data_IF_294266240682
#
_entry.id   IF_294266240682
#
_cell.length_a   1.000
_cell.length_b   1.000
_cell.length_c   1.000
_cell.angle_alpha   90.00
_cell.angle_beta   90.00
_cell.angle_gamma   90.00
#
_symmetry.space_group_name_H-M   'P 1'
#
loop_
_entity.id
_entity.type
_entity.pdbx_description
1 polymer ?
#
# COMPACT_ATOMS: atom_id res chain seq x y z
N UNK A 1 35.95 34.58 -26.32
CA UNK A 1 35.34 33.65 -26.33
C UNK A 1 33.69 33.89 -25.95
N UNK A 2 32.82 33.75 -26.24
CA UNK A 2 31.32 34.74 -26.58
C UNK A 2 30.78 33.14 -25.37
N UNK A 3 30.23 33.39 -24.46
CA UNK A 3 29.08 32.25 -23.68
C UNK A 3 28.41 32.57 -24.29
N UNK A 4 27.66 30.97 -25.00
CA UNK A 4 26.51 30.12 -25.76
C UNK A 4 25.53 30.73 -24.97
N UNK A 5 24.49 31.74 -24.92
CA UNK A 5 23.18 32.01 -24.78
C UNK A 5 22.15 30.86 -24.41
N UNK A 6 22.41 29.75 -25.94
CA UNK A 6 21.61 28.84 -25.46
C UNK A 6 21.80 27.34 -24.62
N UNK A 7 22.96 27.28 -24.01
CA UNK A 7 23.09 27.07 -23.05
C UNK A 7 22.91 27.24 -21.69
N UNK A 8 22.55 28.43 -21.85
CA UNK A 8 22.20 29.01 -20.75
C UNK A 8 20.95 28.84 -20.57
N UNK A 9 20.04 28.95 -21.47
CA UNK A 9 18.49 28.56 -21.53
C UNK A 9 18.46 27.44 -20.92
N UNK A 10 19.15 26.34 -21.56
CA UNK A 10 18.68 24.44 -21.53
C UNK A 10 19.28 24.09 -20.28
N UNK A 11 20.30 25.08 -19.28
CA UNK A 11 20.19 24.72 -17.77
C UNK A 11 19.43 25.13 -16.99
N UNK A 12 18.79 26.16 -17.75
CA UNK A 12 17.54 26.61 -16.90
C UNK A 12 16.32 25.61 -17.30
N UNK A 13 16.31 25.55 -18.49
CA UNK A 13 15.07 24.49 -18.22
C UNK A 13 15.24 22.81 -17.66
N UNK A 14 16.36 22.75 -17.65
CA UNK A 14 16.50 21.32 -17.19
C UNK A 14 16.80 21.38 -15.66
N UNK A 15 17.25 22.45 -15.34
CA UNK A 15 17.22 22.93 -13.50
C UNK A 15 15.33 22.71 -13.14
N UNK A 16 14.16 23.48 -14.22
CA UNK A 16 13.04 23.43 -14.12
C UNK A 16 12.14 21.88 -13.74
N UNK A 17 12.80 21.42 -15.09
CA UNK A 17 12.00 19.75 -15.41
C UNK A 17 12.92 19.13 -14.15
N UNK A 18 13.99 19.21 -13.47
CA UNK A 18 14.74 18.78 -12.31
C UNK A 18 13.76 18.62 -10.83
N UNK A 19 13.63 19.85 -10.86
CA UNK A 19 12.60 20.33 -9.72
C UNK A 19 11.03 19.84 -9.95
N UNK A 20 10.89 20.12 -10.74
CA UNK A 20 9.31 19.07 -11.02
C UNK A 20 9.10 17.47 -11.00
N UNK A 21 10.74 16.90 -11.72
CA UNK A 21 10.59 15.65 -11.18
C UNK A 21 10.97 15.03 -9.86
N UNK A 22 11.52 15.89 -9.15
CA UNK A 22 11.99 15.56 -7.87
C UNK A 22 10.65 15.22 -7.16
N UNK A 23 9.12 16.52 -7.05
CA UNK A 23 8.55 16.61 -6.86
C UNK A 23 7.24 15.05 -7.20
N UNK A 24 7.38 15.25 -8.16
CA UNK A 24 6.34 14.26 -8.81
C UNK A 24 6.61 13.11 -8.20
N UNK A 25 8.06 12.54 -8.47
CA UNK A 25 8.44 11.44 -8.22
C UNK A 25 8.63 10.98 -7.03
N UNK A 26 8.44 12.17 -5.67
CA UNK A 26 8.71 11.81 -4.58
C UNK A 26 6.85 11.78 -4.13
N UNK A 27 6.19 12.27 -4.53
CA UNK A 27 4.84 12.36 -4.99
C UNK A 27 4.47 10.61 -4.53
N UNK A 28 4.95 9.95 -6.04
CA UNK A 28 4.15 8.96 -6.32
C UNK A 28 4.55 7.97 -5.25
N UNK A 29 6.07 8.25 -5.07
CA UNK A 29 7.00 7.50 -4.30
C UNK A 29 6.04 7.46 -3.03
N UNK A 30 5.87 8.21 -2.03
CA UNK A 30 4.95 8.25 -1.00
C UNK A 30 3.44 7.46 -1.13
N UNK A 31 2.80 7.94 -2.44
CA UNK A 31 1.83 7.07 -2.52
C UNK A 31 2.02 5.53 -2.63
N UNK A 32 3.10 5.03 -3.23
CA UNK A 32 3.11 3.56 -3.36
C UNK A 32 3.59 2.50 -1.94
N UNK A 33 3.97 3.76 -1.22
CA UNK A 33 4.71 3.32 -0.09
C UNK A 33 3.58 3.30 1.13
N UNK A 34 2.62 4.55 0.85
CA UNK A 34 1.45 4.24 1.96
C UNK A 34 0.74 3.47 1.45
N UNK A 35 0.29 2.73 -0.05
CA UNK A 35 -0.98 2.05 -0.64
C UNK A 35 -0.35 0.39 0.37
N UNK A 36 0.86 0.35 0.04
CA UNK A 36 1.65 -0.90 0.60
C UNK A 36 1.71 -1.09 2.35
N UNK A 37 1.89 0.18 2.87
CA UNK A 37 1.41 0.12 4.31
C UNK A 37 0.11 -0.35 4.52
N UNK A 38 -0.99 0.21 3.99
CA UNK A 38 -2.10 0.34 4.04
C UNK A 38 -2.74 -1.68 3.96
N UNK A 39 -1.93 -2.40 2.65
CA UNK A 39 -2.30 -3.23 2.38
C UNK A 39 -1.89 -4.07 3.54
N UNK A 40 -0.47 -4.21 3.67
CA UNK A 40 0.20 -4.84 4.89
C UNK A 40 -0.49 -5.07 6.10
N UNK A 41 -0.69 -3.48 6.77
CA UNK A 41 -1.71 -3.51 7.94
C UNK A 41 -3.11 -4.53 7.84
N UNK A 42 -3.69 -4.32 6.66
CA UNK A 42 -4.97 -4.92 6.74
C UNK A 42 -4.73 -6.47 6.83
N UNK A 43 -3.87 -7.05 5.92
CA UNK A 43 -3.67 -8.40 5.80
C UNK A 43 -2.74 -9.14 7.36
N UNK A 44 -2.36 -7.95 7.85
CA UNK A 44 -1.62 -8.54 9.27
C UNK A 44 -2.61 -8.57 10.60
N UNK A 45 -2.85 -7.74 10.65
CA UNK A 45 -4.11 -7.15 11.78
C UNK A 45 -6.08 -7.45 11.60
N UNK A 46 -5.87 -6.48 10.48
CA UNK A 46 -7.47 -6.65 10.26
C UNK A 46 -8.10 -7.95 9.64
N UNK A 47 -7.18 -8.79 8.91
CA UNK A 47 -7.93 -10.28 8.60
C UNK A 47 -7.97 -10.90 9.59
N UNK A 48 -7.12 -10.88 9.90
CA UNK A 48 -6.89 -12.21 11.34
C UNK A 48 -7.96 -12.20 12.78
N UNK A 49 -8.05 -10.37 13.15
CA UNK A 49 -9.01 -10.22 14.18
C UNK A 49 -10.54 -10.64 13.65
N UNK A 50 -10.83 -10.08 12.27
CA UNK A 50 -12.00 -10.90 11.31
C UNK A 50 -12.07 -12.06 11.55
N UNK A 51 -11.34 -12.96 11.02
CA UNK A 51 -11.54 -14.40 11.31
C UNK A 51 -11.27 -14.96 12.37
N UNK A 52 -11.05 -14.43 13.67
CA UNK A 52 -10.55 -15.10 15.02
C UNK A 52 -12.26 -14.69 15.49
N UNK A 53 -12.94 -13.55 14.88
CA UNK A 53 -14.27 -12.92 15.55
C UNK A 53 -15.34 -13.88 14.87
N UNK A 54 -14.71 -14.52 13.56
CA UNK A 54 -16.04 -15.05 12.46
C UNK A 54 -15.76 -16.85 13.16
N UNK A 55 -14.76 -17.64 13.94
CA UNK A 55 -14.67 -18.93 14.41
C UNK A 55 -15.42 -18.57 15.37
N UNK A 56 -15.23 -17.69 16.54
CA UNK A 56 -15.96 -17.40 18.07
C UNK A 56 -17.73 -17.23 17.59
N UNK A 57 -18.17 -16.57 16.92
CA UNK A 57 -19.32 -16.45 15.99
C UNK A 57 -19.99 -17.98 15.48
N UNK A 58 -18.80 -18.69 14.48
CA UNK A 58 -19.31 -19.84 14.09
C UNK A 58 -19.46 -20.63 15.49
N UNK A 59 -18.62 -20.99 16.66
CA UNK A 59 -18.30 -22.25 17.76
C UNK A 59 -19.89 -21.82 18.46
N UNK A 60 -20.47 -20.56 18.36
CA UNK A 60 -21.78 -19.83 18.74
C UNK A 60 -23.31 -20.87 18.36
N UNK A 61 -22.82 -20.41 16.96
CA UNK A 61 -23.63 -21.04 16.42
C UNK A 61 -24.06 -22.33 16.05
N UNK A 62 -22.73 -23.45 16.32
CA UNK A 62 -22.91 -24.98 16.36
C UNK A 62 -23.19 -24.97 17.88
N UNK A 63 -22.63 -24.33 18.24
CA UNK A 63 -23.71 -25.14 19.82
C UNK A 63 -25.07 -24.54 19.69
N UNK A 64 -25.87 -23.67 19.30
CA UNK A 64 -27.01 -23.05 19.18
C UNK A 64 -27.87 -23.89 18.30
N UNK A 65 -27.61 -24.33 17.05
CA UNK A 65 -27.85 -25.16 16.14
C UNK A 65 -27.69 -26.73 16.53
N UNK A 66 -26.81 -26.61 17.24
CA UNK A 66 -27.04 -28.09 17.84
C UNK A 66 -28.30 -28.55 19.17
N UNK A 67 -28.06 -27.55 20.14
CA UNK A 67 -28.82 -27.27 20.77
C UNK A 67 -31.05 -27.45 20.51
N UNK A 68 -30.93 -26.41 19.49
CA UNK A 68 -32.00 -26.65 18.97
C UNK A 68 -32.56 -28.34 17.93
N UNK A 69 -31.83 -28.61 17.42
CA UNK A 69 -31.64 -30.13 17.23
C UNK A 69 -31.76 -31.12 18.05
N UNK A 70 -31.31 -31.04 18.85
CA UNK A 70 -31.51 -31.82 20.58
C UNK A 70 -33.03 -31.57 20.68
N UNK A 71 -33.22 -30.50 21.00
CA UNK A 71 -34.62 -30.11 21.15
C UNK A 71 -35.72 -30.56 20.64
N UNK A 72 -35.55 -30.43 19.27
CA UNK A 72 -36.61 -30.74 18.36
C UNK A 72 -36.55 -32.50 18.52
N UNK A 73 -35.61 -33.25 18.51
CA UNK A 73 -35.40 -34.44 18.62
C UNK A 73 -36.22 -35.37 19.82
N UNK A 74 -36.35 -34.13 21.35
CA UNK A 74 -37.12 -34.77 22.37
C UNK A 74 -38.84 -34.93 22.42
N UNK A 75 -38.71 -33.35 21.22
CA UNK A 75 -40.18 -32.98 21.46
C UNK A 75 -41.21 -34.20 20.14
N UNK A 76 -42.73 -34.63 21.10
CA UNK A 76 -42.93 -35.43 20.09
C UNK A 76 -44.54 -34.96 20.48
N UNK A 77 -45.16 -35.14 18.69
CA UNK A 77 -46.24 -34.39 18.62
C UNK A 77 -47.08 -35.22 18.03
N UNK A 78 -47.95 -35.21 18.32
CA UNK A 78 -49.43 -36.36 18.49
C UNK A 78 -48.75 -37.77 18.35
N UNK A 79 -48.02 -38.30 19.08
CA UNK A 79 -47.64 -39.48 19.33
C UNK A 79 -46.45 -39.80 18.53
N UNK A 80 -45.85 -39.10 17.57
CA UNK A 80 -44.93 -39.58 16.59
C UNK A 80 -43.62 -38.13 17.01
N UNK A 81 -42.36 -38.98 16.68
CA UNK A 81 -40.82 -37.90 16.77
C UNK A 81 -41.04 -37.28 15.26
N UNK A 82 -40.91 -35.84 15.41
CA UNK A 82 -40.75 -35.10 14.27
C UNK A 82 -39.28 -35.30 13.34
N UNK A 83 -39.01 -35.33 12.06
CA UNK A 83 -38.36 -35.53 11.53
C UNK A 83 -36.94 -34.97 11.16
N UNK A 84 -36.74 -33.65 12.24
CA UNK A 84 -36.01 -32.07 12.48
C UNK A 84 -35.25 -31.93 11.20
N UNK A 85 -35.32 -31.90 9.69
CA UNK A 85 -34.47 -31.99 9.00
C UNK A 85 -34.14 -30.95 8.61
N UNK A 86 -34.76 -30.04 8.97
CA UNK A 86 -34.57 -28.22 9.21
C UNK A 86 -32.93 -27.75 10.09
N UNK A 87 -33.57 -28.69 11.19
CA UNK A 87 -32.21 -28.44 12.56
C UNK A 87 -30.92 -29.05 12.20
N UNK A 88 -31.37 -30.39 11.76
CA UNK A 88 -30.36 -31.36 10.89
C UNK A 88 -29.23 -30.41 10.01
N UNK A 89 -29.81 -29.64 9.14
CA UNK A 89 -29.35 -29.09 7.73
C UNK A 89 -28.84 -27.93 8.42
N UNK A 90 -29.19 -26.88 9.37
CA UNK A 90 -29.00 -25.80 9.79
C UNK A 90 -27.52 -25.85 11.08
N UNK A 91 -27.44 -27.31 11.76
CA UNK A 91 -26.44 -27.78 12.16
C UNK A 91 -25.49 -27.95 11.27
N UNK A 92 -25.33 -28.33 10.37
CA UNK A 92 -24.33 -28.86 9.16
C UNK A 92 -23.83 -27.67 8.57
N UNK A 93 -25.03 -26.71 7.97
CA UNK A 93 -24.48 -25.06 7.66
C UNK A 93 -23.22 -25.16 8.68
N UNK A 94 -23.65 -24.44 9.82
CA UNK A 94 -23.26 -24.07 10.81
C UNK A 94 -21.29 -24.94 11.21
N UNK A 95 -21.50 -25.99 10.48
CA UNK A 95 -20.12 -26.57 10.57
C UNK A 95 -19.37 -26.63 9.82
N UNK A 96 -19.69 -26.31 8.36
CA UNK A 96 -19.65 -25.93 7.50
C UNK A 96 -18.70 -24.74 7.53
N UNK A 97 -19.74 -23.72 7.91
CA UNK A 97 -19.38 -22.41 7.85
C UNK A 97 -18.21 -22.12 9.18
N UNK A 98 -17.88 -22.89 10.06
CA UNK A 98 -16.96 -22.99 11.27
C UNK A 98 -16.05 -23.53 10.58
N UNK A 99 -15.88 -24.47 9.89
CA UNK A 99 -14.62 -24.95 9.21
C UNK A 99 -14.34 -23.85 8.12
N UNK A 100 -14.81 -23.57 7.58
CA UNK A 100 -14.19 -22.25 6.56
C UNK A 100 -13.82 -21.38 7.17
N UNK A 101 -14.42 -20.70 8.05
CA UNK A 101 -13.48 -19.79 9.00
C UNK A 101 -12.19 -20.04 9.52
N UNK A 102 -12.04 -21.59 9.99
CA UNK A 102 -10.81 -21.86 10.45
C UNK A 102 -9.57 -22.52 9.37
N UNK A 103 -9.99 -22.29 8.25
CA UNK A 103 -9.49 -22.92 7.35
C UNK A 103 -9.01 -21.32 6.54
N UNK A 104 -9.75 -20.29 6.51
CA UNK A 104 -9.37 -18.86 6.60
C UNK A 104 -8.43 -18.15 7.05
N UNK A 105 -8.30 -18.98 8.52
CA UNK A 105 -7.45 -18.22 9.29
C UNK A 105 -5.51 -18.67 8.63
N UNK A 106 -6.14 -19.62 8.54
CA UNK A 106 -4.65 -20.58 7.21
C UNK A 106 -3.93 -19.94 6.27
N UNK A 107 -4.95 -19.58 5.64
CA UNK A 107 -4.86 -18.82 4.70
C UNK A 107 -4.47 -17.35 4.46
N UNK A 108 -5.17 -17.08 5.59
CA UNK A 108 -4.75 -15.66 5.75
C UNK A 108 -3.07 -14.99 6.49
N UNK A 109 -2.91 -16.45 7.33
CA UNK A 109 -1.60 -16.17 7.87
C UNK A 109 -0.27 -16.70 6.59
N UNK A 110 -0.71 -17.51 5.60
CA UNK A 110 0.00 -17.51 4.44
C UNK A 110 0.29 -16.40 3.69
N UNK A 111 -0.94 -15.41 3.21
CA UNK A 111 -0.97 -14.65 2.99
C UNK A 111 0.11 -13.23 3.18
N UNK A 112 -0.36 -13.27 4.83
CA UNK A 112 0.77 -12.23 5.72
C UNK A 112 1.72 -12.36 5.75
N UNK A 113 2.24 -13.78 5.41
CA UNK A 113 3.68 -13.79 5.36
C UNK A 113 4.57 -13.43 4.15
N UNK A 114 3.62 -14.33 3.12
CA UNK A 114 3.89 -13.64 1.31
C UNK A 114 4.28 -12.24 1.53
N UNK A 115 3.07 -11.29 1.35
CA UNK A 115 2.73 -10.36 1.34
C UNK A 115 3.88 -9.53 2.17
N UNK A 116 4.36 -10.03 3.69
CA UNK A 116 5.41 -9.17 4.12
C UNK A 116 7.09 -9.68 3.41
N UNK A 117 7.05 -10.29 3.16
CA UNK A 117 8.39 -10.77 1.76
C UNK A 117 8.46 -9.75 1.02
N UNK A 118 7.22 -9.79 0.31
CA UNK A 118 7.15 -9.11 -0.84
C UNK A 118 7.49 -7.41 -0.72
N UNK A 119 6.68 -7.07 0.48
CA UNK A 119 6.90 -5.42 1.01
C UNK A 119 8.42 -4.77 1.18
N UNK A 120 8.68 -5.54 1.97
CA UNK A 120 10.60 -6.08 2.51
C UNK A 120 10.78 -5.61 1.38
N UNK A 121 10.80 -6.55 0.31
CA UNK A 121 12.14 -6.49 -1.09
C UNK A 121 11.44 -5.05 -1.73
N UNK A 122 10.62 -4.56 -1.70
CA UNK A 122 9.49 -3.63 -2.46
C UNK A 122 10.30 -2.34 -1.94
N UNK A 123 10.22 -2.53 -0.50
CA UNK A 123 10.50 -1.38 0.42
C UNK A 123 12.41 -0.88 -0.11
N UNK A 124 13.05 -2.33 0.18
CA UNK A 124 14.71 -2.09 -0.08
C UNK A 124 14.82 -1.20 -1.63
N UNK A 125 13.99 -1.92 -2.61
CA UNK A 125 14.26 -0.95 -4.18
C UNK A 125 13.64 0.63 -4.09
N UNK A 126 12.91 0.56 -3.40
CA UNK A 126 12.23 2.03 -2.97
C UNK A 126 13.39 3.04 -2.00
N UNK A 127 14.22 2.29 -1.21
CA UNK A 127 15.02 2.92 -0.41
C UNK A 127 16.37 3.99 -0.77
N UNK A 128 16.62 2.82 -2.12
CA UNK A 128 17.36 3.79 -2.90
C UNK A 128 17.15 4.67 -3.84
N UNK A 129 15.88 5.10 -4.39
CA UNK A 129 15.16 6.22 -5.12
C UNK A 129 15.13 7.50 -4.17
N UNK A 130 14.34 6.71 -3.10
CA UNK A 130 14.17 7.89 -2.02
C UNK A 130 15.26 8.55 -1.48
N UNK A 131 16.48 7.96 -1.35
CA UNK A 131 17.87 8.76 -1.05
C UNK A 131 18.28 9.91 -1.97
N UNK A 132 18.21 9.31 -3.51
CA UNK A 132 18.35 10.19 -4.50
C UNK A 132 17.77 11.09 -4.73
N UNK A 133 16.37 11.06 -4.12
CA UNK A 133 15.19 12.41 -3.92
C UNK A 133 15.37 13.15 -3.46
N UNK A 134 15.75 12.61 -2.08
CA UNK A 134 15.85 13.11 -0.67
C UNK A 134 17.12 14.05 -0.57
N UNK A 135 18.07 13.39 -1.18
CA UNK A 135 19.78 13.75 -0.71
C UNK A 135 20.49 14.75 -1.95
N UNK A 136 20.30 13.45 -3.17
CA UNK A 136 21.38 13.58 -4.58
C UNK A 136 20.92 14.70 -5.42
N UNK A 137 19.53 14.75 -5.61
CA UNK A 137 19.11 15.46 -6.70
C UNK A 137 18.95 17.10 -6.13
N UNK A 138 18.36 17.05 -5.08
CA UNK A 138 18.39 18.29 -4.51
C UNK A 138 19.98 19.38 -4.43
N UNK A 139 21.02 18.81 -4.18
CA UNK A 139 22.63 19.05 -4.41
C UNK A 139 22.47 19.27 -5.81
N UNK A 140 21.67 18.51 -6.60
CA UNK A 140 22.27 18.86 -8.37
C UNK A 140 22.00 20.00 -8.79
N UNK A 141 20.78 20.23 -8.04
CA UNK A 141 19.66 21.43 -8.58
C UNK A 141 20.33 22.63 -8.03
N UNK A 142 20.95 22.71 -6.77
CA UNK A 142 21.95 23.29 -6.22
C UNK A 142 22.90 23.94 -6.67
N UNK A 143 23.43 23.19 -7.38
CA UNK A 143 24.42 23.00 -8.43
C UNK A 143 24.49 23.62 -9.32
N UNK A 144 23.35 23.00 -10.18
CA UNK A 144 22.80 23.81 -11.39
C UNK A 144 23.03 25.46 -11.40
N UNK A 145 22.36 26.01 -10.08
CA UNK A 145 21.37 26.83 -10.30
C UNK A 145 23.04 28.19 -9.70
N UNK A 146 23.70 27.59 -8.90
CA UNK A 146 25.24 28.06 -8.84
C UNK A 146 25.97 27.83 -10.61
N UNK A 147 25.74 27.14 -11.18
CA UNK A 147 26.45 27.51 -12.76
C UNK A 147 25.66 28.08 -13.42
N UNK A 148 24.41 28.31 -13.60
CA UNK A 148 23.76 29.02 -14.21
C UNK A 148 23.88 30.99 -13.65
N UNK A 149 24.26 31.08 -12.52
CA UNK A 149 24.26 32.43 -11.74
C UNK A 149 25.79 32.61 -12.61
N UNK A 150 26.73 31.96 -12.24
CA UNK A 150 28.49 32.44 -12.87
C UNK A 150 28.20 32.51 -14.27
N UNK A 151 27.29 31.68 -14.95
CA UNK A 151 27.18 31.96 -16.90
C UNK A 151 26.78 33.67 -17.09
N UNK A 152 25.70 33.55 -16.17
CA UNK A 152 25.24 34.69 -16.63
C UNK A 152 25.75 35.93 -16.23
N UNK A 153 26.76 36.03 -15.38
CA UNK A 153 27.60 37.22 -14.89
C UNK A 153 28.59 37.22 -15.43
N UNK A 154 29.10 36.32 -15.92
CA UNK A 154 30.24 36.27 -17.53
C UNK A 154 29.61 37.22 -18.75
N UNK A 155 28.13 36.65 -18.98
CA UNK A 155 27.43 37.39 -20.51
C UNK A 155 26.88 38.95 -19.81
N UNK A 156 26.48 39.24 -18.31
CA UNK A 156 26.84 40.41 -18.42
C UNK A 156 27.87 41.36 -18.63
N UNK A 157 29.17 40.86 -18.15
CA UNK A 157 30.33 41.51 -18.08
C UNK A 157 31.72 41.28 -19.56
N UNK A 158 30.72 40.46 -20.45
CA UNK A 158 31.20 40.17 -21.65
C UNK A 158 30.43 41.04 -22.85
N UNK A 159 29.15 42.12 -21.97
CA UNK A 159 28.74 43.19 -22.87
C UNK A 159 29.58 44.37 -22.89
N UNK A 160 30.84 44.53 -23.37
CA UNK A 160 31.48 45.67 -23.65
C UNK A 160 30.28 46.97 -23.97
N UNK A 161 30.30 48.14 -23.40
CA UNK A 161 29.01 48.92 -23.91
C UNK A 161 29.26 49.33 -25.32
N UNK A 162 28.55 49.88 -26.25
CA UNK A 162 28.57 50.36 -27.60
C UNK A 162 28.35 51.81 -27.61
N UNK A 163 29.90 52.39 -27.31
CA UNK A 163 30.32 53.33 -27.74
C UNK A 163 30.32 53.74 -28.83
N UNK A 164 28.79 53.66 -29.56
CA UNK A 164 28.21 54.24 -31.10
C UNK A 164 28.31 55.51 -30.95
N UNK A 165 28.96 55.97 -32.08
CA UNK A 165 29.19 57.48 -31.98
C UNK A 165 28.19 58.38 -32.37
#
# INVERSE_FOLDING_TARGET
>A
MSANIRSIEALIEFRAALIVFIEDASLALQTMTMELHKSYEWIEHERPYYWKAQIRRGFDQVSQTRAALESCRMRIVAGHRPSCMEEKQAYTRAKQRLQHCQDQIKVVKQWANKVRHEADEFRGRLATLQALLEGDLPKAVATLENAISILESYSETARPQDFGE
#
